data_IF_434808288883
#
_entry.id   IF_434808288883
#
_cell.length_a   1.000
_cell.length_b   1.000
_cell.length_c   1.000
_cell.angle_alpha   90.00
_cell.angle_beta   90.00
_cell.angle_gamma   90.00
#
_symmetry.space_group_name_H-M   'P 1'
#
loop_
_entity.id
_entity.type
_entity.pdbx_description
1 polymer ?
#
# COMPACT_ATOMS: atom_id res chain seq x y z
N UNK A 1 29.03 53.33 57.02
CA UNK A 1 29.13 52.92 55.94
C UNK A 1 28.72 51.45 55.80
N UNK A 2 27.64 51.15 55.56
CA UNK A 2 27.16 49.67 55.58
C UNK A 2 25.29 49.99 55.14
N UNK A 3 25.06 49.15 54.10
CA UNK A 3 24.64 47.43 54.07
C UNK A 3 24.61 47.59 52.14
N UNK A 4 24.69 46.31 52.12
CA UNK A 4 23.42 44.96 51.87
C UNK A 4 24.55 43.99 50.70
N UNK A 5 24.30 42.81 51.17
CA UNK A 5 23.59 41.79 50.85
C UNK A 5 23.09 40.88 49.99
N UNK A 6 24.04 39.94 49.53
CA UNK A 6 23.60 38.81 48.58
C UNK A 6 22.19 37.74 48.46
N UNK A 7 21.25 38.47 47.66
CA UNK A 7 20.05 37.80 47.10
C UNK A 7 19.84 36.63 46.64
N UNK A 8 19.73 35.40 47.17
CA UNK A 8 19.72 34.13 46.86
C UNK A 8 18.43 33.98 46.04
N UNK A 9 17.95 34.24 44.94
CA UNK A 9 16.76 33.89 44.30
C UNK A 9 16.59 32.33 43.88
N UNK A 10 15.59 31.91 44.98
CA UNK A 10 15.40 30.60 45.03
C UNK A 10 13.58 30.99 44.26
N UNK A 11 13.86 30.44 42.97
CA UNK A 11 12.25 30.45 42.42
C UNK A 11 11.65 29.31 42.82
N UNK A 12 10.52 29.02 43.53
CA UNK A 12 9.29 28.36 43.77
C UNK A 12 9.08 28.10 43.11
N UNK A 13 9.22 26.74 42.77
CA UNK A 13 8.27 26.08 41.68
C UNK A 13 6.64 25.86 41.86
N UNK A 14 5.99 27.10 41.96
CA UNK A 14 4.14 26.48 42.15
C UNK A 14 4.34 25.07 41.28
N UNK A 15 3.49 24.51 41.95
CA UNK A 15 2.02 23.44 41.58
C UNK A 15 0.68 23.59 41.51
N UNK A 16 0.83 23.85 39.92
CA UNK A 16 -0.52 24.28 39.43
C UNK A 16 -1.54 23.25 40.38
N UNK A 17 -2.85 22.96 40.55
CA UNK A 17 -3.54 21.96 40.60
C UNK A 17 -3.86 20.99 39.67
N UNK A 18 -3.86 19.65 39.75
CA UNK A 18 -4.08 18.66 38.93
C UNK A 18 -5.45 18.85 38.71
N UNK A 19 -5.64 18.87 37.64
CA UNK A 19 -7.24 18.84 36.53
C UNK A 19 -7.06 17.33 36.43
N UNK A 20 -7.71 16.59 37.40
CA UNK A 20 -8.43 14.95 37.45
C UNK A 20 -9.36 15.11 36.42
N UNK A 21 -8.92 14.61 34.97
CA UNK A 21 -9.63 14.66 33.96
C UNK A 21 -10.24 13.24 34.23
N UNK A 22 -11.75 13.10 34.72
CA UNK A 22 -12.47 12.10 35.19
C UNK A 22 -12.85 12.01 33.28
N UNK A 23 -12.14 11.26 32.40
CA UNK A 23 -12.60 11.16 31.28
C UNK A 23 -13.85 10.04 31.33
N UNK A 24 -14.98 10.33 30.78
CA UNK A 24 -16.15 9.38 31.02
C UNK A 24 -15.89 8.92 29.61
N UNK A 25 -15.65 7.41 29.17
CA UNK A 25 -15.62 7.01 27.58
C UNK A 25 -16.70 7.06 27.14
N UNK A 26 -16.72 7.83 25.64
CA UNK A 26 -18.30 7.78 25.26
C UNK A 26 -18.50 5.84 24.74
N UNK A 27 -20.12 6.04 25.08
CA UNK A 27 -20.19 4.04 24.50
C UNK A 27 -20.02 4.02 23.12
N UNK A 28 -19.63 2.86 22.70
CA UNK A 28 -19.03 2.28 21.31
C UNK A 28 -20.92 2.76 20.56
N UNK A 29 -20.80 3.09 19.39
CA UNK A 29 -22.05 3.11 18.43
C UNK A 29 -22.55 1.65 18.40
N UNK A 30 -23.83 1.36 18.64
CA UNK A 30 -24.19 0.27 18.02
C UNK A 30 -24.47 -0.07 16.83
N UNK A 31 -24.54 -1.03 16.17
CA UNK A 31 -24.70 -1.28 14.59
C UNK A 31 -26.54 -1.37 14.96
N UNK A 32 -27.38 -0.33 14.36
CA UNK A 32 -28.92 -0.16 14.13
C UNK A 32 -29.10 -0.96 13.13
N UNK A 33 -29.87 -1.82 13.49
CA UNK A 33 -30.45 -3.29 12.18
C UNK A 33 -30.82 -3.30 11.30
N UNK A 34 -29.52 -3.65 10.38
CA UNK A 34 -30.12 -3.93 9.20
C UNK A 34 -31.76 -4.98 8.78
N UNK A 35 -32.38 -5.07 8.70
CA UNK A 35 -33.73 -5.56 8.28
C UNK A 35 -33.48 -6.10 7.14
N UNK A 36 -33.10 -6.80 6.48
CA UNK A 36 -32.66 -7.51 5.61
C UNK A 36 -34.19 -8.13 4.71
N UNK A 37 -34.90 -7.05 4.40
CA UNK A 37 -36.00 -7.82 3.79
C UNK A 37 -35.91 -7.17 2.56
N UNK A 38 -35.34 -7.67 1.33
CA UNK A 38 -35.24 -7.83 -0.01
C UNK A 38 -35.56 -8.87 -0.34
N UNK A 39 -36.89 -8.64 -1.40
CA UNK A 39 -37.22 -10.14 -1.85
C UNK A 39 -36.67 -10.61 -2.97
N UNK A 40 -36.02 -11.74 -2.65
CA UNK A 40 -35.37 -12.67 -4.21
C UNK A 40 -36.19 -12.47 -5.25
N UNK A 41 -35.52 -11.36 -6.17
CA UNK A 41 -36.05 -11.86 -7.64
C UNK A 41 -35.59 -13.05 -8.37
N UNK A 42 -36.93 -13.71 -8.99
CA UNK A 42 -36.29 -14.80 -9.43
C UNK A 42 -36.06 -14.47 -10.66
N UNK A 43 -34.66 -14.90 -10.41
CA UNK A 43 -33.98 -15.38 -12.29
C UNK A 43 -34.81 -16.21 -13.31
N UNK A 44 -35.36 -15.76 -14.28
CA UNK A 44 -35.90 -16.59 -15.38
C UNK A 44 -34.19 -16.99 -16.36
N UNK A 45 -34.78 -18.35 -16.12
CA UNK A 45 -33.75 -18.91 -16.92
C UNK A 45 -33.51 -18.45 -18.52
N UNK A 46 -34.42 -17.36 -18.87
CA UNK A 46 -34.21 -17.00 -20.38
C UNK A 46 -33.03 -15.78 -21.21
N UNK A 47 -32.31 -15.31 -19.83
CA UNK A 47 -31.67 -14.09 -20.08
C UNK A 47 -30.13 -14.23 -20.63
N UNK A 48 -29.76 -15.87 -20.39
CA UNK A 48 -27.94 -16.29 -20.42
C UNK A 48 -28.55 -16.29 -22.29
N UNK A 49 -28.19 -14.62 -22.75
CA UNK A 49 -27.17 -14.32 -24.05
C UNK A 49 -26.33 -14.85 -24.27
N UNK A 50 -25.42 -15.13 -25.42
CA UNK A 50 -24.35 -16.35 -25.50
C UNK A 50 -23.37 -15.14 -25.76
N UNK A 51 -22.05 -15.65 -25.44
CA UNK A 51 -20.93 -14.76 -25.73
C UNK A 51 -20.05 -15.67 -27.15
N UNK A 52 -20.48 -14.32 -28.15
CA UNK A 52 -19.82 -14.35 -29.08
C UNK A 52 -18.71 -15.07 -29.42
N UNK A 53 -18.05 -15.86 -30.37
CA UNK A 53 -17.21 -16.72 -30.67
C UNK A 53 -15.68 -15.84 -30.54
N UNK A 54 -14.74 -15.73 -30.33
CA UNK A 54 -13.55 -15.33 -30.46
C UNK A 54 -12.61 -16.59 -30.87
N UNK A 55 -11.95 -16.33 -32.09
CA UNK A 55 -11.57 -17.65 -32.41
C UNK A 55 -10.20 -17.64 -31.84
N UNK A 56 -10.10 -19.43 -32.09
CA UNK A 56 -8.59 -19.78 -31.53
C UNK A 56 -7.31 -19.85 -31.82
N UNK A 57 -6.73 -18.74 -31.08
CA UNK A 57 -4.84 -18.47 -31.44
C UNK A 57 -4.04 -19.78 -30.85
N UNK A 58 -3.93 -20.50 -31.56
CA UNK A 58 -2.44 -21.43 -31.18
C UNK A 58 -2.33 -22.13 -30.09
N UNK A 59 -3.23 -23.40 -30.40
CA UNK A 59 -2.66 -24.30 -29.29
C UNK A 59 -1.30 -24.72 -29.33
N UNK A 60 -0.21 -24.42 -28.83
CA UNK A 60 1.06 -25.12 -28.65
C UNK A 60 1.12 -26.20 -28.41
N UNK A 61 1.60 -27.19 -29.66
CA UNK A 61 2.08 -28.70 -29.15
C UNK A 61 3.04 -29.07 -28.24
N UNK A 62 2.36 -29.65 -27.38
CA UNK A 62 3.12 -30.23 -26.32
C UNK A 62 4.32 -31.13 -26.59
N UNK A 63 5.54 -31.17 -26.32
CA UNK A 63 7.15 -31.36 -26.66
C UNK A 63 7.00 -32.77 -26.54
N UNK A 64 6.47 -34.07 -28.30
CA UNK A 64 6.47 -35.22 -28.23
C UNK A 64 7.30 -36.01 -27.38
N UNK A 65 6.70 -37.26 -26.46
CA UNK A 65 7.73 -37.88 -26.15
C UNK A 65 8.25 -39.06 -27.06
N UNK A 66 9.61 -38.60 -27.55
CA UNK A 66 10.10 -39.90 -28.32
C UNK A 66 10.28 -41.20 -28.07
N UNK A 67 9.76 -42.39 -29.03
CA UNK A 67 9.94 -43.68 -28.22
C UNK A 67 10.92 -43.75 -27.90
N UNK A 68 11.32 -44.73 -26.72
CA UNK A 68 12.47 -45.70 -26.53
C UNK A 68 12.95 -46.40 -27.18
N UNK A 69 14.34 -46.19 -27.44
CA UNK A 69 15.32 -47.32 -28.26
C UNK A 69 15.32 -48.59 -27.96
N UNK A 70 15.09 -49.63 -28.92
CA UNK A 70 15.38 -51.06 -28.66
C UNK A 70 16.49 -51.19 -27.82
N UNK A 71 16.16 -52.09 -26.97
CA UNK A 71 17.18 -52.55 -25.69
C UNK A 71 17.99 -53.73 -26.31
N UNK A 72 19.32 -53.11 -27.23
CA UNK A 72 20.97 -54.37 -27.69
C UNK A 72 20.77 -55.29 -26.21
N UNK A 73 20.95 -56.96 -26.64
CA UNK A 73 22.08 -57.88 -26.17
C UNK A 73 23.50 -57.15 -25.53
N UNK A 74 23.71 -57.83 -24.30
CA UNK A 74 24.66 -57.59 -23.41
C UNK A 74 25.84 -57.89 -24.09
N UNK A 75 27.01 -57.48 -24.57
CA UNK A 75 28.28 -57.17 -24.73
C UNK A 75 29.18 -57.46 -23.77
N UNK A 76 30.48 -58.22 -23.28
CA UNK A 76 30.67 -58.73 -22.65
C UNK A 76 32.16 -57.43 -22.17
N UNK A 77 31.99 -57.55 -20.59
CA UNK A 77 32.96 -56.41 -19.97
C UNK A 77 34.65 -56.49 -20.11
N UNK A 78 35.67 -55.63 -19.84
CA UNK A 78 36.62 -55.62 -20.41
C UNK A 78 36.98 -55.37 -18.48
N UNK A 79 38.40 -55.94 -17.55
CA UNK A 79 38.67 -55.48 -16.54
C UNK A 79 39.41 -54.46 -16.44
N UNK A 80 38.62 -53.28 -15.61
CA UNK A 80 39.53 -51.75 -15.43
C UNK A 80 38.70 -51.00 -14.71
N UNK A 81 38.17 -51.06 -13.39
CA UNK A 81 37.57 -50.02 -12.18
C UNK A 81 38.68 -49.42 -11.80
N UNK A 82 38.91 -47.92 -13.00
CA UNK A 82 39.59 -47.24 -12.12
C UNK A 82 38.06 -46.45 -11.06
N UNK A 83 38.53 -46.55 -9.92
CA UNK A 83 38.29 -46.02 -8.67
C UNK A 83 36.96 -44.67 -8.69
N UNK A 84 36.27 -44.62 -9.22
CA UNK A 84 35.19 -43.14 -9.41
C UNK A 84 35.20 -42.62 -7.80
N UNK A 85 35.74 -42.07 -7.18
CA UNK A 85 36.10 -41.52 -6.13
C UNK A 85 34.51 -40.52 -5.62
N UNK A 86 33.30 -40.80 -4.65
CA UNK A 86 32.31 -40.18 -4.72
C UNK A 86 32.33 -38.63 -4.57
N UNK A 87 31.69 -38.10 -5.63
CA UNK A 87 31.71 -36.59 -5.63
C UNK A 87 30.88 -35.94 -4.60
N UNK A 88 31.56 -35.19 -3.37
CA UNK A 88 31.33 -34.78 -2.20
C UNK A 88 29.89 -33.84 -2.32
N UNK A 89 29.13 -34.13 -2.03
CA UNK A 89 27.95 -33.22 -1.87
C UNK A 89 28.00 -32.36 -0.78
N UNK A 90 28.41 -31.23 -0.90
CA UNK A 90 28.83 -29.75 -0.87
C UNK A 90 27.33 -29.32 -0.41
N UNK A 91 26.57 -29.56 1.09
CA UNK A 91 25.56 -29.07 1.13
C UNK A 91 26.05 -27.20 1.22
N UNK A 92 25.59 -26.84 0.36
CA UNK A 92 26.24 -25.19 0.03
C UNK A 92 24.12 -24.61 1.02
N UNK A 93 24.54 -24.44 1.87
CA UNK A 93 23.71 -23.05 2.83
C UNK A 93 24.28 -21.90 2.50
N UNK A 94 23.62 -21.33 1.52
CA UNK A 94 23.41 -20.26 0.98
C UNK A 94 22.83 -19.73 1.86
N UNK A 95 23.53 -18.42 2.36
CA UNK A 95 22.73 -17.21 3.67
C UNK A 95 21.67 -17.04 2.55
N UNK A 96 20.24 -17.14 3.54
CA UNK A 96 19.27 -16.05 2.54
C UNK A 96 19.83 -15.26 3.26
N UNK A 97 20.08 -14.13 2.40
CA UNK A 97 20.12 -12.77 2.38
C UNK A 97 18.49 -12.22 2.55
N UNK A 98 17.83 -11.58 4.35
CA UNK A 98 16.50 -11.00 3.96
C UNK A 98 16.33 -9.85 2.70
N UNK A 99 15.78 -10.24 1.91
CA UNK A 99 15.65 -8.67 0.88
C UNK A 99 14.73 -8.10 1.68
N UNK A 100 15.66 -7.03 1.97
CA UNK A 100 15.38 -6.07 2.73
C UNK A 100 14.03 -5.20 1.87
N UNK A 101 13.17 -5.96 1.70
CA UNK A 101 11.67 -5.66 0.74
C UNK A 101 11.45 -4.31 1.59
N UNK A 102 12.09 -2.69 1.34
CA UNK A 102 11.79 -1.64 1.31
C UNK A 102 10.13 -1.49 1.56
N UNK A 103 9.09 -1.67 2.28
CA UNK A 103 7.94 -1.86 2.48
C UNK A 103 7.44 -0.12 1.75
N UNK A 104 6.39 -0.24 0.89
CA UNK A 104 6.09 0.61 0.19
C UNK A 104 4.90 1.05 0.19
N UNK A 105 4.04 1.14 1.42
CA UNK A 105 2.27 0.53 1.16
C UNK A 105 1.80 1.67 1.84
N UNK A 106 0.47 2.74 1.18
CA UNK A 106 0.02 3.86 1.54
C UNK A 106 -1.51 3.30 1.35
N UNK A 107 -2.30 3.67 2.46
CA UNK A 107 -3.65 3.70 2.08
C UNK A 107 -4.27 5.38 1.91
N UNK A 108 -4.68 5.52 1.07
CA UNK A 108 -5.27 7.01 0.70
C UNK A 108 -6.74 6.69 0.83
N UNK A 109 -6.86 7.88 0.98
CA UNK A 109 -8.62 8.24 1.58
C UNK A 109 -8.78 9.75 0.95
N UNK A 110 -9.72 9.56 0.68
CA UNK A 110 -10.57 10.61 0.09
C UNK A 110 -11.96 11.25 1.13
N UNK A 111 -12.14 12.51 1.42
CA UNK A 111 -13.60 13.45 2.26
C UNK A 111 -14.20 14.73 1.43
N UNK A 112 -15.09 14.55 0.95
CA UNK A 112 -15.36 15.75 0.83
C UNK A 112 -16.07 16.47 1.63
N UNK A 113 -15.43 17.56 2.16
CA UNK A 113 -15.67 18.42 3.58
C UNK A 113 -14.41 18.55 4.35
N UNK A 114 -14.28 19.70 5.38
CA UNK A 114 -13.36 19.28 6.53
C UNK A 114 -13.01 18.53 7.56
N UNK A 115 -14.59 17.91 8.20
CA UNK A 115 -15.06 17.22 8.70
C UNK A 115 -16.48 15.87 8.38
N UNK A 116 -15.64 15.40 6.81
CA UNK A 116 -16.13 14.56 6.62
C UNK A 116 -15.01 13.41 6.88
N UNK A 117 -15.80 12.18 6.39
CA UNK A 117 -15.91 11.14 7.16
C UNK A 117 -15.42 10.55 5.48
N UNK A 118 -14.18 9.55 5.56
CA UNK A 118 -13.66 9.08 3.84
C UNK A 118 -14.75 8.42 3.31
N UNK A 119 -15.08 9.28 2.13
CA UNK A 119 -16.29 8.56 1.51
C UNK A 119 -15.03 7.17 0.31
N UNK A 120 -13.92 7.79 0.23
CA UNK A 120 -13.43 6.96 -1.11
C UNK A 120 -12.17 6.50 -0.49
N UNK A 121 -11.85 5.29 -0.69
CA UNK A 121 -10.11 4.62 -0.42
C UNK A 121 -9.71 3.87 -1.19
N UNK A 122 -8.03 3.94 -1.24
CA UNK A 122 -7.53 3.55 -2.52
C UNK A 122 -6.13 2.81 -1.83
N UNK A 123 -5.51 1.37 -2.06
CA UNK A 123 -4.12 1.48 -1.77
C UNK A 123 -3.46 1.35 -2.92
N UNK A 124 -1.87 2.22 -2.46
CA UNK A 124 -1.09 2.14 -3.52
C UNK A 124 0.07 1.31 -2.65
N UNK A 125 0.77 0.77 -3.56
CA UNK A 125 1.99 0.25 -3.58
C UNK A 125 2.79 0.33 -4.23
N UNK A 126 4.15 0.29 -3.80
CA UNK A 126 5.14 0.98 -4.51
C UNK A 126 6.30 -0.30 -4.41
N UNK A 127 6.97 -0.99 -5.62
CA UNK A 127 6.28 -0.87 -7.56
C UNK A 127 4.84 -1.09 -7.56
N UNK A 128 3.75 -0.65 -8.55
CA UNK A 128 2.69 -0.62 -8.69
C UNK A 128 2.57 -1.96 -8.99
N UNK A 129 2.88 -2.89 -8.35
CA UNK A 129 2.31 -4.47 -8.90
C UNK A 129 0.93 -4.48 -8.76
N UNK A 130 0.32 -4.34 -7.71
CA UNK A 130 -1.03 -4.29 -7.52
C UNK A 130 -2.13 -3.11 -6.92
N UNK A 131 -3.47 -2.68 -6.89
CA UNK A 131 -3.83 -1.96 -5.84
C UNK A 131 -5.15 -1.18 -6.56
N UNK A 132 -5.70 -0.44 -6.07
CA UNK A 132 -7.20 0.35 -6.83
C UNK A 132 -7.17 1.41 -7.59
N UNK A 133 -6.21 2.47 -7.31
CA UNK A 133 -5.67 3.52 -8.12
C UNK A 133 -5.65 3.48 -9.40
N UNK A 134 -6.07 4.23 -10.19
CA UNK A 134 -6.19 4.17 -11.63
C UNK A 134 -4.90 4.53 -12.58
N UNK A 135 -3.98 5.38 -11.69
CA UNK A 135 -2.37 5.83 -12.21
C UNK A 135 -1.37 5.56 -11.29
N UNK A 136 -1.63 4.45 -10.88
CA UNK A 136 -0.18 3.62 -9.94
C UNK A 136 0.80 4.36 -10.33
N UNK A 137 0.93 4.12 -11.62
CA UNK A 137 3.07 4.38 -11.47
C UNK A 137 2.91 5.60 -11.80
N UNK A 138 2.12 6.75 -12.18
CA UNK A 138 2.55 7.85 -11.54
C UNK A 138 2.80 8.41 -10.08
N UNK A 139 1.59 7.59 -9.62
CA UNK A 139 1.42 8.41 -8.41
C UNK A 139 2.79 7.70 -7.26
N UNK A 140 3.25 6.36 -7.83
CA UNK A 140 4.23 6.26 -7.00
C UNK A 140 5.27 6.99 -7.64
N UNK A 141 5.63 7.48 -8.51
CA UNK A 141 6.92 8.68 -9.41
C UNK A 141 6.60 10.16 -8.03
N UNK A 142 5.51 10.66 -7.97
CA UNK A 142 4.94 11.64 -7.35
C UNK A 142 5.74 11.47 -5.72
N UNK A 143 5.41 9.92 -5.25
CA UNK A 143 5.65 10.00 -3.55
C UNK A 143 6.95 9.52 -4.16
N UNK A 144 7.83 9.07 -4.60
CA UNK A 144 9.04 8.90 -4.29
C UNK A 144 9.98 10.55 -4.93
N UNK A 145 9.35 11.28 -5.30
CA UNK A 145 10.16 12.08 -5.53
C UNK A 145 10.25 13.29 -4.16
N UNK A 146 9.04 12.74 -3.33
CA UNK A 146 9.29 13.37 -1.84
C UNK A 146 9.38 12.39 -1.13
N UNK A 147 10.23 11.29 -1.18
CA UNK A 147 10.66 10.27 -0.12
C UNK A 147 9.67 9.73 0.77
N UNK A 148 7.90 9.76 0.29
CA UNK A 148 7.63 9.23 1.27
C UNK A 148 6.94 10.19 2.10
N UNK A 149 7.59 11.17 2.32
CA UNK A 149 7.18 13.09 2.94
C UNK A 149 5.88 13.78 2.37
N UNK A 150 4.45 13.49 1.87
CA UNK A 150 3.54 13.86 1.50
C UNK A 150 3.68 15.68 1.38
N UNK A 151 4.20 16.10 2.93
CA UNK A 151 4.24 17.52 3.56
C UNK A 151 5.28 18.60 2.38
N UNK A 152 5.98 17.75 2.10
CA UNK A 152 7.08 18.38 0.77
C UNK A 152 6.49 18.83 -0.92
N UNK A 153 5.30 18.17 -0.97
CA UNK A 153 4.85 18.31 -2.19
C UNK A 153 4.18 19.92 -2.65
N UNK A 154 4.91 20.04 -3.81
CA UNK A 154 4.43 21.27 -3.99
C UNK A 154 3.35 21.62 -5.36
N UNK A 155 2.48 22.58 -4.97
CA UNK A 155 1.69 23.03 -6.46
C UNK A 155 2.16 23.05 -7.73
N UNK A 156 1.77 22.47 -8.67
CA UNK A 156 2.05 22.78 -9.76
C UNK A 156 2.00 24.21 -10.10
N UNK A 157 2.95 24.82 -10.68
CA UNK A 157 3.22 26.51 -11.07
C UNK A 157 2.19 27.12 -12.45
N UNK A 158 1.65 25.87 -13.25
CA UNK A 158 1.68 25.71 -14.14
C UNK A 158 -0.22 25.48 -14.49
N UNK A 159 -0.74 25.31 -13.02
CA UNK A 159 -2.11 25.08 -12.94
C UNK A 159 -3.10 26.09 -12.21
N UNK A 160 -4.08 26.52 -12.82
CA UNK A 160 -4.47 27.45 -12.57
C UNK A 160 -6.19 27.43 -11.81
N UNK A 161 -6.28 27.15 -10.62
CA UNK A 161 -8.00 26.59 -10.07
C UNK A 161 -8.82 27.52 -9.67
N UNK A 162 -9.91 27.44 -9.72
CA UNK A 162 -11.26 28.43 -9.46
C UNK A 162 -11.38 28.80 -7.96
N UNK A 163 -11.36 29.79 -7.25
CA UNK A 163 -11.60 30.51 -5.93
C UNK A 163 -13.00 30.02 -5.52
N UNK A 164 -13.42 28.82 -6.22
CA UNK A 164 -14.81 28.21 -5.33
C UNK A 164 -14.00 27.61 -4.68
N UNK A 165 -14.74 28.01 -3.46
CA UNK A 165 -14.08 26.96 -2.11
C UNK A 165 -15.83 25.79 -1.89
N UNK A 166 -14.78 24.65 -2.32
CA UNK A 166 -15.55 23.11 -1.87
C UNK A 166 -14.93 22.54 -1.18
N UNK A 167 -14.38 21.98 -0.26
CA UNK A 167 -13.19 21.97 0.38
C UNK A 167 -13.18 20.19 0.61
N UNK A 168 -12.03 19.73 0.42
CA UNK A 168 -11.60 18.38 0.35
C UNK A 168 -10.47 17.77 0.78
N UNK A 169 -10.63 16.84 2.36
CA UNK A 169 -9.52 16.43 3.13
C UNK A 169 -9.37 15.00 2.36
N UNK A 170 -7.82 14.96 2.56
CA UNK A 170 -7.36 13.56 1.86
C UNK A 170 -6.26 13.04 2.96
N UNK A 171 -6.50 11.84 3.24
CA UNK A 171 -5.24 11.23 4.23
C UNK A 171 -4.28 10.10 3.21
N UNK A 172 -3.24 10.13 3.69
CA UNK A 172 -2.22 8.91 3.42
C UNK A 172 -1.78 8.38 4.73
N UNK A 173 -2.05 7.06 4.71
CA UNK A 173 -1.53 6.80 5.75
C UNK A 173 -0.60 5.77 5.40
N UNK A 174 0.70 5.00 5.95
CA UNK A 174 1.15 4.01 6.26
C UNK A 174 2.45 3.98 6.11
N UNK A 175 3.66 2.72 5.32
CA UNK A 175 4.95 2.77 5.89
C UNK A 175 5.69 3.05 4.41
N UNK A 176 6.48 3.94 4.08
CA UNK A 176 7.58 4.31 3.06
C UNK A 176 8.68 4.19 3.68
N UNK A 177 9.78 3.07 2.81
CA UNK A 177 11.01 2.99 3.52
C UNK A 177 11.52 2.35 4.99
N UNK A 178 10.30 1.85 5.74
CA UNK A 178 10.25 1.75 6.70
C UNK A 178 10.16 3.13 7.91
N UNK A 179 10.00 3.64 6.85
CA UNK A 179 9.48 4.93 8.15
C UNK A 179 7.46 5.11 8.23
N UNK A 180 7.34 5.19 9.13
CA UNK A 180 5.61 5.39 9.41
C UNK A 180 5.12 7.06 8.91
N UNK A 181 4.15 7.00 7.81
CA UNK A 181 3.73 8.39 7.01
C UNK A 181 2.39 8.37 7.77
N UNK A 182 2.01 9.52 8.34
CA UNK A 182 0.70 10.05 8.65
C UNK A 182 0.31 11.73 7.82
N UNK A 183 -0.22 11.85 7.19
CA UNK A 183 -0.66 12.90 6.10
C UNK A 183 -2.17 13.34 6.60
N UNK A 184 -2.49 14.37 6.62
CA UNK A 184 -3.77 14.65 6.52
C UNK A 184 -3.73 16.42 6.40
N UNK A 185 -4.54 16.15 5.02
CA UNK A 185 -4.84 18.16 4.50
C UNK A 185 -5.93 18.16 4.17
N UNK A 186 -6.68 19.46 4.14
CA UNK A 186 -7.45 19.71 3.50
C UNK A 186 -7.35 21.17 2.65
N UNK A 187 -7.78 21.15 1.67
CA UNK A 187 -7.79 21.56 0.13
C UNK A 187 -8.76 22.22 0.28
N UNK A 188 -8.89 24.32 -0.55
CA UNK A 188 -9.65 24.66 -0.70
C UNK A 188 -10.99 23.95 -1.48
N UNK A 189 -10.40 23.34 -2.76
CA UNK A 189 -10.94 22.57 -3.53
C UNK A 189 -10.11 21.35 -4.35
N UNK A 190 -10.95 20.40 -4.98
CA UNK A 190 -10.26 19.30 -5.56
C UNK A 190 -9.19 20.08 -6.81
N UNK A 191 -9.14 20.98 -7.13
CA UNK A 191 -8.44 21.76 -8.38
C UNK A 191 -7.06 21.83 -7.36
N UNK A 192 -7.15 22.56 -6.31
CA UNK A 192 -5.73 22.87 -5.28
C UNK A 192 -5.37 21.76 -5.07
N UNK A 193 -6.04 20.63 -4.30
CA UNK A 193 -5.67 19.71 -4.30
C UNK A 193 -4.59 18.73 -5.24
N UNK A 194 -5.44 18.19 -6.70
CA UNK A 194 -4.65 18.24 -7.79
C UNK A 194 -3.35 18.66 -7.93
N UNK A 195 -3.50 19.79 -8.02
CA UNK A 195 -2.49 20.70 -8.73
C UNK A 195 -1.18 20.61 -7.36
N UNK A 196 -1.42 20.52 -6.22
CA UNK A 196 -0.72 20.04 -4.55
C UNK A 196 0.05 18.61 -5.30
N UNK A 197 -1.37 17.80 -4.82
CA UNK A 197 -0.87 16.04 -4.65
C UNK A 197 -0.58 15.42 -6.33
N UNK A 198 -0.89 15.83 -7.69
CA UNK A 198 -1.11 14.95 -8.74
C UNK A 198 -1.87 14.34 -8.53
N UNK A 199 -1.55 12.99 -8.88
CA UNK A 199 -2.50 11.65 -9.36
C UNK A 199 -2.95 10.82 -7.93
N UNK A 200 -1.89 10.82 -6.94
CA UNK A 200 -2.39 10.23 -5.56
C UNK A 200 -3.68 10.28 -5.16
N UNK A 201 -3.93 11.44 -5.38
CA UNK A 201 -5.35 10.74 -4.60
C UNK A 201 -6.98 11.38 -5.78
N UNK A 202 -6.30 10.41 -7.15
CA UNK A 202 -7.54 10.43 -7.90
C UNK A 202 -8.00 8.85 -7.90
N UNK A 203 -8.88 8.90 -6.47
CA UNK A 203 -9.58 7.53 -6.42
C UNK A 203 -11.28 7.24 -6.68
#
# INVERSE_FOLDING_TARGET
MKPLLVLLAGTAIAAGPTAAFAGTLPPPPQPSGVTATTPVAKVNPADQVAPGTQAASGARPLPGVAPAPPVAPAAQAPPGVAATAPAAVTNRVTKIRPIATRTRALILTYAAGETAKPERYSVLNCPATFGTLRERDEACVVVNRVNGDLTQLKPSQNTFCPMMFSPVTVTANGIWDGRYVDFKHTFGNACEMHSATGTIFDI
#
